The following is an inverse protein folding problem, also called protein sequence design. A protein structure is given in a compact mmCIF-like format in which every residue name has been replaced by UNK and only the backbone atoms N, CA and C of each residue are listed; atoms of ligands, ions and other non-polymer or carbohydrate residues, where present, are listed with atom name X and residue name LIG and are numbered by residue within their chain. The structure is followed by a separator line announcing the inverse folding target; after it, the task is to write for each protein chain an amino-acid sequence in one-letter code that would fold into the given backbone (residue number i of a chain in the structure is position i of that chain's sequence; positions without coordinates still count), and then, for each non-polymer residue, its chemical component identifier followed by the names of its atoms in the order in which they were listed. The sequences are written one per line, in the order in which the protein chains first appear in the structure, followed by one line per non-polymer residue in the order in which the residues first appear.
data_IF_730781514009
#
_entry.id   IF_730781514009
#
_cell.length_a   1.000
_cell.length_b   1.000
_cell.length_c   1.000
_cell.angle_alpha   90.00
_cell.angle_beta   90.00
_cell.angle_gamma   90.00
#
_symmetry.space_group_name_H-M   'P 1'
#
loop_
_entity.id
_entity.type
_entity.pdbx_description
1 polymer ?
#
# COMPACT_ATOMS: atom_id res chain seq x y z
N UNK A 1 -4.63 -4.12 -20.43
CA UNK A 1 -4.70 -3.71 -18.91
C UNK A 1 -4.64 -4.08 -17.42
N UNK A 2 -5.05 -5.34 -17.53
CA UNK A 2 -4.74 -6.00 -15.69
C UNK A 2 -3.61 -6.53 -16.12
N UNK A 3 -2.68 -7.07 -16.76
CA UNK A 3 -1.36 -7.63 -17.21
C UNK A 3 -0.76 -5.63 -16.73
N UNK A 4 -0.84 -4.45 -16.94
CA UNK A 4 -0.20 -3.34 -17.03
C UNK A 4 -0.17 -2.84 -15.44
N UNK A 5 -1.36 -3.13 -14.86
CA UNK A 5 -1.86 -2.83 -13.60
C UNK A 5 -0.93 -3.75 -12.57
N UNK A 6 -0.86 -5.06 -13.36
CA UNK A 6 -0.19 -6.25 -12.54
C UNK A 6 1.41 -6.02 -12.22
N UNK A 7 1.90 -5.51 -13.15
CA UNK A 7 3.61 -4.62 -13.41
C UNK A 7 3.50 -3.60 -12.78
N UNK A 8 2.82 -3.01 -12.41
CA UNK A 8 2.77 -1.33 -11.71
C UNK A 8 2.65 -1.67 -10.61
N UNK A 9 1.93 -2.42 -9.77
CA UNK A 9 1.91 -2.78 -8.56
C UNK A 9 3.11 -3.18 -8.22
N UNK A 10 3.85 -4.34 -8.72
CA UNK A 10 4.74 -4.39 -8.69
C UNK A 10 5.95 -4.39 -8.63
N UNK A 11 6.55 -3.10 -9.65
CA UNK A 11 7.67 -2.04 -9.66
C UNK A 11 7.23 -1.36 -8.18
N UNK A 12 6.11 -1.20 -8.02
CA UNK A 12 6.13 -0.41 -7.31
C UNK A 12 6.29 -0.78 -5.57
N UNK A 13 5.93 -2.35 -5.42
CA UNK A 13 6.10 -2.99 -4.45
C UNK A 13 8.43 -3.11 -4.10
N UNK A 14 8.81 -3.66 -5.01
CA UNK A 14 9.71 -3.40 -5.13
C UNK A 14 10.93 -2.09 -5.14
N UNK A 15 10.41 -1.10 -5.48
CA UNK A 15 10.81 -0.10 -5.19
C UNK A 15 10.77 0.73 -4.10
N UNK A 16 9.73 0.32 -3.24
CA UNK A 16 9.43 0.53 -2.09
C UNK A 16 10.57 -0.36 -0.98
N UNK A 17 10.61 -1.76 -1.27
CA UNK A 17 11.61 -2.76 -0.93
C UNK A 17 12.92 -2.07 -0.76
N UNK A 18 13.43 -1.27 -1.85
CA UNK A 18 14.91 -1.08 -1.89
C UNK A 18 14.77 0.42 -0.79
N UNK A 19 13.72 1.38 -0.65
CA UNK A 19 13.78 2.36 -0.26
C UNK A 19 14.08 1.40 1.40
N UNK A 20 12.73 0.99 1.85
CA UNK A 20 13.05 0.06 3.20
C UNK A 20 14.43 -0.65 3.73
N UNK A 21 15.04 -1.28 2.31
CA UNK A 21 16.53 -1.66 2.25
C UNK A 21 17.28 -0.65 2.86
N UNK A 22 17.53 0.12 2.38
CA UNK A 22 18.63 1.40 2.13
C UNK A 22 18.11 2.28 3.54
N UNK A 23 16.82 2.47 4.09
CA UNK A 23 16.98 3.21 5.06
C UNK A 23 17.44 2.38 6.90
N UNK A 24 16.94 0.82 6.40
CA UNK A 24 17.62 -0.14 7.16
C UNK A 24 18.93 -0.17 7.44
N UNK A 25 20.14 -0.38 6.24
CA UNK A 25 21.48 0.19 6.04
C UNK A 25 21.76 1.30 6.76
N UNK A 26 21.08 2.45 6.51
CA UNK A 26 21.62 3.51 6.68
C UNK A 26 21.69 4.10 8.41
N UNK A 27 20.41 3.76 9.03
CA UNK A 27 20.47 3.41 10.70
C UNK A 27 20.87 2.41 10.79
N UNK A 28 21.31 1.21 10.44
CA UNK A 28 21.84 -0.07 10.89
C UNK A 28 20.93 -0.41 11.66
N UNK A 29 19.77 -0.43 11.44
CA UNK A 29 18.46 -0.52 12.65
C UNK A 29 18.08 -2.05 11.53
N UNK A 30 17.73 -3.36 12.45
CA UNK A 30 16.97 -4.64 11.83
C UNK A 30 16.21 -4.00 10.80
N UNK A 31 16.06 -4.74 9.30
CA UNK A 31 15.07 -4.68 8.50
C UNK A 31 14.02 -4.53 8.79
N UNK A 32 12.82 -3.77 8.38
CA UNK A 32 11.30 -3.47 8.38
C UNK A 32 10.80 -2.94 7.63
N UNK A 33 9.54 -3.63 6.83
CA UNK A 33 8.72 -2.99 5.90
C UNK A 33 8.05 -1.84 6.71
N UNK A 34 8.31 -0.87 6.10
CA UNK A 34 7.30 0.00 6.39
C UNK A 34 6.03 0.56 6.82
N UNK A 35 4.80 0.87 7.69
CA UNK A 35 3.66 0.87 7.32
C UNK A 35 2.72 1.68 6.83
N UNK A 36 1.90 1.21 6.06
CA UNK A 36 0.93 2.07 4.57
C UNK A 36 0.75 3.29 5.17
N UNK A 37 0.82 4.03 6.47
CA UNK A 37 -0.06 5.44 7.33
C UNK A 37 1.85 5.92 6.63
N UNK A 38 3.29 5.34 7.50
CA UNK A 38 4.11 6.11 7.30
C UNK A 38 4.58 6.30 6.04
N UNK A 39 4.36 5.44 4.77
CA UNK A 39 4.87 5.87 3.75
C UNK A 39 3.90 6.78 2.49
N UNK A 40 3.21 6.95 3.65
CA UNK A 40 1.58 7.82 3.05
C UNK A 40 1.91 9.69 3.68
N UNK A 41 2.34 9.22 4.54
CA UNK A 41 2.77 10.57 5.55
C UNK A 41 3.93 11.29 4.97
N UNK A 42 4.70 10.32 4.51
CA UNK A 42 6.40 10.73 3.66
C UNK A 42 5.88 11.47 2.46
N UNK A 43 4.88 10.84 1.78
CA UNK A 43 4.08 11.55 0.35
C UNK A 43 3.52 12.82 0.80
N UNK A 44 3.01 13.01 1.58
CA UNK A 44 1.52 14.03 1.98
C UNK A 44 1.34 13.83 3.53
N UNK A 45 1.66 14.15 4.20
CA UNK A 45 1.62 14.47 5.90
C UNK A 45 0.09 15.00 5.82
N UNK A 46 0.10 16.15 5.63
CA UNK A 46 -1.12 16.99 5.16
C UNK A 46 -2.80 16.54 5.17
N UNK A 47 -2.36 15.47 4.16
CA UNK A 47 -3.74 14.59 3.18
C UNK A 47 -3.77 13.73 4.86
N UNK A 48 -3.22 13.44 5.20
CA UNK A 48 -3.56 12.30 6.38
C UNK A 48 -4.62 12.88 7.25
N UNK A 49 -4.24 13.94 7.96
CA UNK A 49 -4.42 15.10 9.14
C UNK A 49 -6.04 15.35 8.64
N UNK A 50 -6.55 15.51 6.99
CA UNK A 50 -7.68 15.88 6.75
C UNK A 50 -8.70 14.79 6.56
N UNK A 51 -8.03 13.85 5.71
CA UNK A 51 -8.61 12.52 5.60
C UNK A 51 -9.57 11.98 6.99
N UNK A 52 -9.20 11.99 7.57
CA UNK A 52 -9.74 11.75 9.09
C UNK A 52 -10.73 12.03 9.56
N UNK A 53 -10.82 13.25 9.74
CA UNK A 53 -12.12 14.19 10.13
C UNK A 53 -13.00 13.99 8.83
N UNK A 54 -12.72 14.04 7.49
CA UNK A 54 -13.84 14.05 6.60
C UNK A 54 -14.20 12.70 6.20
N UNK A 55 -14.03 11.30 6.74
CA UNK A 55 -13.94 10.44 6.73
C UNK A 55 -15.48 10.52 8.05
N UNK A 56 -14.61 10.60 9.11
CA UNK A 56 -15.49 10.24 10.64
C UNK A 56 -16.97 11.18 10.59
N UNK A 57 -16.84 12.63 9.66
CA UNK A 57 -17.69 13.59 9.47
C UNK A 57 -18.89 12.86 8.23
N UNK A 58 -18.64 12.11 7.49
CA UNK A 58 -19.22 12.23 6.10
C UNK A 58 -19.74 11.30 5.76
N UNK A 59 -18.70 9.75 6.67
CA UNK A 59 -18.92 8.59 6.78
C UNK A 59 -19.58 7.64 7.95
N UNK A 60 -18.33 7.91 9.04
CA UNK A 60 -18.90 8.12 10.41
C UNK A 60 -17.65 7.45 10.99
N UNK A 61 -17.36 7.33 12.07
CA UNK A 61 -16.33 6.97 13.03
C UNK A 61 -15.87 5.43 12.59
N UNK A 62 -16.63 4.51 12.31
CA UNK A 62 -16.94 3.11 12.26
C UNK A 62 -15.47 2.81 11.65
N UNK A 63 -15.84 3.33 9.58
CA UNK A 63 -14.80 3.36 8.99
C UNK A 63 -13.88 3.59 8.93
N UNK A 64 -13.27 4.89 9.42
CA UNK A 64 -11.78 5.17 10.23
C UNK A 64 -11.34 3.90 11.09
N UNK A 65 -12.37 3.48 11.81
CA UNK A 65 -11.69 2.95 13.15
C UNK A 65 -11.60 1.52 12.33
N UNK A 66 -12.19 0.74 12.14
CA UNK A 66 -12.32 -0.72 12.04
C UNK A 66 -11.61 -1.04 10.65
N UNK A 67 -11.62 -0.07 9.27
CA UNK A 67 -11.24 -0.36 8.21
C UNK A 67 -9.91 0.77 7.52
N UNK A 68 -9.87 1.81 7.71
CA UNK A 68 -8.69 2.70 6.93
C UNK A 68 -7.55 2.54 8.32
N UNK A 69 -7.66 2.83 9.41
CA UNK A 69 -6.24 3.09 10.45
C UNK A 69 -6.03 1.62 10.57
N UNK A 70 -6.31 0.63 10.84
CA UNK A 70 -5.71 -0.66 10.88
C UNK A 70 -5.16 -1.08 9.28
N UNK A 71 -5.97 -0.43 8.08
CA UNK A 71 -4.96 -0.74 6.68
C UNK A 71 -3.33 0.13 6.90
N UNK A 72 -3.89 1.12 7.70
CA UNK A 72 -2.50 1.91 7.80
C UNK A 72 -1.69 1.55 8.47
N UNK A 73 -1.81 0.71 9.00
CA UNK A 73 -0.68 0.04 10.50
C UNK A 73 -0.48 -1.21 10.11
N UNK A 74 -0.56 -1.87 8.51
CA UNK A 74 -0.15 -2.79 8.05
C UNK A 74 0.81 -2.72 6.82
N UNK A 75 2.19 -3.16 6.83
CA UNK A 75 3.09 -2.91 6.11
C UNK A 75 2.61 -2.97 4.96
N UNK A 76 3.24 -2.03 3.99
CA UNK A 76 2.53 -1.48 2.32
C UNK A 76 3.17 -2.19 1.63
N UNK A 77 4.29 -3.11 1.48
CA UNK A 77 5.21 -3.71 0.32
C UNK A 77 4.09 -5.28 0.78
N UNK A 78 3.68 -5.82 1.34
CA UNK A 78 2.40 -6.90 0.80
C UNK A 78 1.41 -6.17 0.39
N UNK A 79 0.62 -4.98 0.72
CA UNK A 79 -0.19 -4.94 -0.31
C UNK A 79 0.10 -4.86 -1.63
N UNK A 80 0.98 -3.88 -1.89
CA UNK A 80 1.51 -4.29 -3.25
C UNK A 80 1.57 -5.00 -3.86
N UNK A 81 2.45 -5.91 -3.67
CA UNK A 81 2.40 -7.28 -4.12
C UNK A 81 1.03 -8.24 -4.06
N UNK A 82 0.39 -7.84 -3.21
CA UNK A 82 -1.15 -8.95 -3.52
C UNK A 82 -1.74 -8.19 -4.09
N UNK A 83 -1.89 -7.40 -4.52
CA UNK A 83 -2.65 -6.32 -5.39
C UNK A 83 -1.73 -6.79 -7.01
N UNK A 84 -0.51 -7.00 -6.92
CA UNK A 84 0.17 -7.42 -8.58
C UNK A 84 -0.42 -8.65 -8.68
N UNK A 85 -0.30 -9.86 -7.79
CA UNK A 85 -0.84 -10.98 -7.89
C UNK A 85 -2.35 -11.12 -8.27
N UNK A 86 -3.59 -10.31 -7.55
CA UNK A 86 -4.64 -10.83 -7.79
C UNK A 86 -4.83 -9.80 -9.68
N UNK A 87 -4.52 -8.81 -9.69
CA UNK A 87 -4.56 -8.34 -11.22
C UNK A 87 -3.42 -9.36 -12.46
N UNK A 88 -2.27 -9.87 -11.88
CA UNK A 88 -1.96 -10.96 -12.52
C UNK A 88 -2.47 -12.23 -12.98
N UNK A 89 -3.25 -12.36 -12.03
CA UNK A 89 -4.26 -14.21 -11.82
C UNK A 89 -5.51 -13.36 -12.85
N UNK A 90 -6.64 -12.37 -12.78
CA UNK A 90 -7.33 -12.02 -13.21
C UNK A 90 -7.09 -11.63 -14.84
N UNK A 91 -5.87 -11.29 -15.34
CA UNK A 91 -5.19 -11.33 -16.86
C UNK A 91 -5.15 -12.71 -17.38
N UNK A 92 -4.65 -13.60 -16.21
CA UNK A 92 -4.37 -15.36 -16.56
C UNK A 92 -5.87 -16.05 -17.05
N UNK A 93 -6.51 -15.45 -15.95
CA UNK A 93 -8.31 -15.89 -15.73
C UNK A 93 -8.71 -15.47 -17.07
N UNK A 94 -8.81 -14.63 -17.97
CA UNK A 94 -9.14 -13.49 -19.01
C UNK A 94 -9.04 -14.77 -20.07
N UNK A 95 -7.31 -14.67 -20.24
CA UNK A 95 -6.93 -15.55 -21.48
C UNK A 95 -7.05 -16.49 -21.32
N UNK A 96 -7.39 -17.51 -20.64
CA UNK A 96 -8.10 -18.75 -20.45
C UNK A 96 -9.11 -19.03 -21.30
N UNK A 97 -10.06 -17.97 -20.96
CA UNK A 97 -11.67 -17.57 -21.26
C UNK A 97 -11.83 -16.89 -22.66
N UNK A 98 -10.56 -16.60 -23.16
CA UNK A 98 -10.78 -16.14 -24.80
C UNK A 98 -10.03 -16.98 -26.01
#
# INVERSE_FOLDING_TARGET
MARLLAFLFFIGGAVRVWFDWRDTISQADPFRFADTGTVWAQIHFGSLQVIQPAIERYIGPWMWERLIFPVLLTPFVPIMFGLALVFWLLAKWKAKRA
#
